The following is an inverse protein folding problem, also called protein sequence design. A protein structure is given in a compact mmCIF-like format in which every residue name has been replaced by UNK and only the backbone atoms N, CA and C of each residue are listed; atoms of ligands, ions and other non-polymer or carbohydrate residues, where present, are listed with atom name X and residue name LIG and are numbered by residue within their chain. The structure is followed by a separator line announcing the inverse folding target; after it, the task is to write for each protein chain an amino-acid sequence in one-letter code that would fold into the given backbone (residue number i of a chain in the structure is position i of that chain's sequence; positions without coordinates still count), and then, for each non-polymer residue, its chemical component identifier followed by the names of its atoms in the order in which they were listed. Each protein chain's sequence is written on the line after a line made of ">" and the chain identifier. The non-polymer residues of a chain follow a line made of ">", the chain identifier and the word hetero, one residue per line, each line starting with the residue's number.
data_IF_932285813085
#
_entry.id   IF_932285813085
#
_cell.length_a   1.000
_cell.length_b   1.000
_cell.length_c   1.000
_cell.angle_alpha   90.00
_cell.angle_beta   90.00
_cell.angle_gamma   90.00
#
_symmetry.space_group_name_H-M   'P 1'
#
loop_
_entity.id
_entity.type
_entity.pdbx_description
1 polymer ?
#
# COMPACT_ATOMS: atom_id res chain seq x y z
N UNK A 1 -65.10 30.34 -25.54
CA UNK A 1 -66.27 29.87 -26.42
C UNK A 1 -65.61 29.27 -27.38
N UNK A 2 -66.11 27.98 -27.48
CA UNK A 2 -66.55 26.84 -28.91
C UNK A 2 -65.18 26.45 -29.37
N UNK A 3 -64.37 25.45 -29.17
CA UNK A 3 -64.75 24.09 -29.85
C UNK A 3 -64.80 23.96 -30.86
N UNK A 4 -64.26 23.22 -31.78
CA UNK A 4 -64.89 22.63 -32.52
C UNK A 4 -63.54 21.51 -33.28
N UNK A 5 -63.03 19.89 -33.39
CA UNK A 5 -63.47 19.16 -33.86
C UNK A 5 -62.93 19.03 -35.53
N UNK A 6 -62.41 17.87 -35.32
CA UNK A 6 -61.78 16.35 -36.69
C UNK A 6 -62.73 16.41 -37.20
N UNK A 7 -63.08 15.68 -38.69
CA UNK A 7 -62.15 14.66 -39.32
C UNK A 7 -61.67 14.82 -40.50
N UNK A 8 -61.35 13.95 -41.29
CA UNK A 8 -61.34 12.76 -41.22
C UNK A 8 -59.91 12.14 -42.49
N UNK A 9 -59.42 11.19 -42.66
CA UNK A 9 -59.36 9.88 -43.57
C UNK A 9 -57.49 9.33 -43.93
N UNK A 10 -57.63 8.67 -43.43
CA UNK A 10 -56.63 7.45 -43.84
C UNK A 10 -56.82 7.00 -44.99
N UNK A 11 -55.98 6.72 -45.79
CA UNK A 11 -55.28 5.07 -46.60
C UNK A 11 -53.66 5.30 -45.90
N UNK A 12 -53.77 4.05 -45.09
CA UNK A 12 -52.31 3.76 -45.43
C UNK A 12 -52.43 2.15 -46.20
N UNK A 13 -51.59 1.45 -47.30
CA UNK A 13 -50.26 0.92 -46.76
C UNK A 13 -49.02 0.76 -47.72
N UNK A 14 -47.87 0.67 -47.01
CA UNK A 14 -47.12 0.08 -48.16
C UNK A 14 -45.75 0.56 -48.20
N UNK A 15 -44.69 0.92 -47.33
CA UNK A 15 -43.99 0.33 -47.58
C UNK A 15 -42.52 0.06 -48.63
N UNK A 16 -41.58 1.50 -48.04
CA UNK A 16 -40.11 1.36 -48.63
C UNK A 16 -39.46 1.93 -47.47
N UNK A 17 -38.63 0.65 -47.02
CA UNK A 17 -37.68 1.22 -45.59
C UNK A 17 -36.75 1.53 -45.89
N UNK A 18 -36.35 2.64 -46.38
CA UNK A 18 -34.62 3.32 -45.90
C UNK A 18 -34.18 3.46 -44.71
N UNK A 19 -33.41 2.21 -44.13
CA UNK A 19 -32.63 3.10 -42.81
C UNK A 19 -31.54 3.94 -43.22
N UNK A 20 -32.03 4.74 -42.14
CA UNK A 20 -31.16 6.20 -41.73
C UNK A 20 -29.83 5.05 -41.49
N UNK A 21 -28.94 5.98 -41.49
CA UNK A 21 -27.63 5.34 -41.04
C UNK A 21 -27.00 5.46 -39.67
N UNK A 22 -27.29 3.92 -39.17
CA UNK A 22 -26.97 3.77 -37.97
C UNK A 22 -25.32 4.89 -37.48
N UNK A 23 -25.05 5.34 -36.54
CA UNK A 23 -24.13 5.56 -36.20
C UNK A 23 -23.19 4.69 -35.67
N UNK A 24 -21.54 4.09 -35.74
CA UNK A 24 -20.85 3.29 -35.06
C UNK A 24 -21.07 3.30 -33.57
N UNK A 25 -21.59 2.23 -32.69
CA UNK A 25 -21.37 2.36 -31.50
C UNK A 25 -19.94 2.42 -30.92
N UNK A 26 -19.61 3.70 -30.88
CA UNK A 26 -17.72 4.08 -30.59
C UNK A 26 -17.83 3.53 -28.75
N UNK A 27 -18.35 2.52 -28.39
CA UNK A 27 -18.27 2.11 -26.92
C UNK A 27 -17.92 0.79 -26.74
N UNK A 28 -17.68 -0.02 -27.83
CA UNK A 28 -17.36 -1.54 -27.79
C UNK A 28 -15.88 -1.62 -27.71
N UNK A 29 -15.52 -1.38 -28.88
CA UNK A 29 -13.63 -1.23 -29.16
C UNK A 29 -12.86 -0.92 -28.09
N UNK A 30 -13.25 0.20 -27.37
CA UNK A 30 -12.25 0.73 -26.30
C UNK A 30 -12.20 0.03 -24.48
N UNK A 31 -13.03 -0.75 -24.28
CA UNK A 31 -12.76 -1.49 -23.04
C UNK A 31 -12.39 -2.89 -23.66
N UNK A 32 -12.40 -3.30 -25.30
CA UNK A 32 -12.21 -4.98 -25.50
C UNK A 32 -10.35 -4.16 -25.62
N UNK A 33 -9.93 -3.14 -25.33
CA UNK A 33 -8.53 -3.02 -25.90
C UNK A 33 -7.84 -2.89 -24.37
N UNK A 34 -8.73 -3.02 -22.78
CA UNK A 34 -8.18 -2.85 -21.80
C UNK A 34 -8.49 -4.46 -21.16
N UNK A 35 -9.48 -5.30 -21.86
CA UNK A 35 -9.24 -6.73 -21.60
C UNK A 35 -8.81 -7.35 -20.79
N UNK A 36 -7.41 -7.49 -21.46
CA UNK A 36 -6.27 -7.85 -21.26
C UNK A 36 -5.35 -7.88 -20.08
N UNK A 37 -5.76 -6.75 -19.24
CA UNK A 37 -5.54 -6.50 -17.82
C UNK A 37 -6.29 -6.81 -17.02
N UNK A 38 -7.49 -7.46 -17.38
CA UNK A 38 -8.69 -7.86 -16.40
C UNK A 38 -8.86 -9.67 -16.79
N UNK A 39 -8.23 -9.89 -17.42
CA UNK A 39 -8.33 -11.54 -18.28
C UNK A 39 -8.01 -12.39 -17.22
N UNK A 40 -8.57 -13.24 -16.24
CA UNK A 40 -7.77 -14.34 -15.10
C UNK A 40 -6.95 -14.55 -15.62
N UNK A 41 -5.74 -14.48 -16.09
CA UNK A 41 -4.34 -14.54 -16.43
C UNK A 41 -3.13 -14.20 -15.82
N UNK A 42 -3.11 -14.87 -15.04
CA UNK A 42 -1.67 -13.87 -14.26
C UNK A 42 -1.44 -15.10 -12.94
N UNK A 43 -0.44 -16.09 -13.08
CA UNK A 43 -0.10 -16.72 -12.07
C UNK A 43 0.01 -16.06 -10.85
N UNK A 44 -0.40 -16.86 -9.61
CA UNK A 44 -0.72 -16.70 -8.05
C UNK A 44 0.77 -16.63 -7.97
N UNK A 45 1.33 -15.37 -8.06
CA UNK A 45 2.18 -15.13 -6.90
C UNK A 45 1.90 -14.86 -5.45
N UNK A 46 2.01 -16.23 -5.16
CA UNK A 46 1.76 -16.67 -3.61
C UNK A 46 2.56 -15.61 -2.45
N UNK A 47 1.64 -14.44 -2.24
CA UNK A 47 2.73 -13.86 -1.06
C UNK A 47 3.34 -14.60 -0.28
N UNK A 48 4.86 -14.63 -0.37
CA UNK A 48 5.73 -15.25 0.94
C UNK A 48 4.98 -14.75 1.90
N UNK A 49 4.70 -14.98 3.13
CA UNK A 49 4.62 -14.64 4.36
C UNK A 49 5.40 -13.29 4.55
N UNK A 50 5.54 -12.51 5.30
CA UNK A 50 6.72 -11.43 5.33
C UNK A 50 7.36 -12.11 6.04
N UNK A 51 8.47 -12.01 5.80
CA UNK A 51 9.96 -12.66 6.34
C UNK A 51 10.35 -12.09 7.97
N UNK A 52 9.56 -13.02 8.83
CA UNK A 52 9.92 -12.81 10.33
C UNK A 52 11.70 -12.55 10.39
N UNK A 53 12.06 -11.57 11.16
CA UNK A 53 13.23 -11.64 11.80
C UNK A 53 13.57 -12.80 13.06
N UNK A 54 14.66 -13.36 12.44
CA UNK A 54 15.63 -14.25 13.18
C UNK A 54 16.28 -13.61 14.10
N UNK A 55 16.09 -13.01 15.67
CA UNK A 55 16.59 -12.53 16.62
C UNK A 55 17.81 -13.67 16.84
N UNK A 56 19.09 -13.19 16.36
CA UNK A 56 20.52 -14.32 17.31
C UNK A 56 19.99 -13.57 18.73
N UNK A 57 19.37 -14.31 19.78
CA UNK A 57 19.19 -13.60 20.96
C UNK A 57 21.17 -14.09 21.35
N UNK A 58 21.91 -13.38 21.65
CA UNK A 58 23.27 -13.28 22.32
C UNK A 58 22.53 -13.31 23.51
N UNK A 59 22.94 -14.39 24.43
CA UNK A 59 22.95 -14.26 25.80
C UNK A 59 23.75 -13.08 26.20
N UNK A 60 23.33 -12.08 26.62
CA UNK A 60 23.91 -11.20 27.46
C UNK A 60 23.41 -11.72 29.21
N UNK A 61 24.65 -12.57 29.75
CA UNK A 61 24.77 -12.73 30.96
C UNK A 61 25.10 -11.78 31.51
N UNK A 62 24.56 -10.91 32.89
CA UNK A 62 24.82 -9.78 34.04
C UNK A 62 25.97 -9.99 34.22
N UNK A 63 26.58 -8.85 34.91
CA UNK A 63 27.90 -8.90 35.79
C UNK A 63 27.74 -9.23 37.10
N UNK A 64 28.82 -10.85 37.58
CA UNK A 64 29.38 -10.01 38.91
C UNK A 64 30.76 -10.88 38.81
N UNK A 65 31.39 -9.86 39.85
CA UNK A 65 32.81 -10.23 40.24
C UNK A 65 33.63 -11.55 40.49
N UNK A 66 34.90 -11.93 39.96
CA UNK A 66 35.63 -11.32 41.24
C UNK A 66 37.04 -12.08 40.20
N UNK A 67 38.30 -11.13 40.93
CA UNK A 67 39.56 -11.92 40.80
C UNK A 67 40.44 -12.00 39.86
N UNK A 68 41.66 -11.85 39.59
CA UNK A 68 42.73 -12.08 39.29
C UNK A 68 43.41 -12.76 38.51
N UNK A 69 44.61 -12.76 37.56
CA UNK A 69 45.69 -12.74 37.64
C UNK A 69 46.08 -13.86 35.97
N UNK A 70 47.58 -13.01 35.75
CA UNK A 70 48.46 -13.63 35.49
C UNK A 70 49.25 -14.64 33.95
N UNK A 71 49.16 -14.19 33.02
CA UNK A 71 50.06 -14.65 32.22
C UNK A 71 50.33 -16.37 31.41
N UNK A 72 50.32 -16.36 30.38
CA UNK A 72 51.80 -17.00 29.77
C UNK A 72 51.41 -18.00 27.99
N UNK A 73 52.03 -17.80 27.49
CA UNK A 73 52.73 -18.32 26.00
C UNK A 73 52.11 -19.42 25.75
N UNK A 74 51.56 -19.72 24.17
CA UNK A 74 52.03 -20.55 23.94
C UNK A 74 52.06 -20.50 22.12
N UNK A 75 53.25 -20.89 21.43
CA UNK A 75 53.41 -20.74 20.24
C UNK A 75 53.11 -22.62 19.40
N UNK A 76 52.78 -21.88 17.94
CA UNK A 76 52.64 -23.06 17.37
C UNK A 76 52.02 -23.30 15.91
N UNK A 77 52.45 -22.51 14.31
CA UNK A 77 52.26 -23.82 13.75
C UNK A 77 51.14 -23.83 12.61
N UNK A 78 51.73 -23.02 12.15
CA UNK A 78 52.02 -23.51 9.95
C UNK A 78 50.44 -24.29 9.83
N UNK A 79 50.02 -24.02 8.74
CA UNK A 79 49.64 -24.58 7.40
C UNK A 79 48.68 -24.03 5.95
N UNK A 80 49.15 -23.31 5.45
CA UNK A 80 48.25 -23.32 4.35
C UNK A 80 47.64 -23.81 3.52
N UNK A 81 45.92 -23.86 3.59
CA UNK A 81 45.43 -24.61 2.37
C UNK A 81 44.13 -23.43 2.39
N UNK A 82 44.39 -23.44 0.57
CA UNK A 82 43.16 -22.89 0.34
C UNK A 82 42.08 -24.30 -0.42
N UNK A 83 40.38 -24.27 0.23
CA UNK A 83 39.81 -24.90 -0.30
C UNK A 83 38.80 -23.49 -1.74
N UNK A 84 39.40 -24.18 -2.46
CA UNK A 84 38.56 -23.67 -3.84
C UNK A 84 36.92 -24.70 -3.13
N UNK A 85 35.62 -23.73 -2.90
CA UNK A 85 34.63 -23.53 -2.82
C UNK A 85 33.76 -23.42 -4.05
N UNK A 86 33.05 -24.72 -4.93
CA UNK A 86 32.35 -24.67 -5.51
C UNK A 86 30.83 -24.16 -4.96
N UNK A 87 30.13 -23.70 -5.57
CA UNK A 87 28.88 -23.07 -5.20
C UNK A 87 28.08 -24.37 -5.33
N UNK A 88 27.19 -24.96 -4.54
CA UNK A 88 26.17 -25.68 -4.41
C UNK A 88 24.68 -25.63 -5.22
N UNK A 89 24.80 -25.81 -6.22
CA UNK A 89 23.25 -26.11 -7.14
C UNK A 89 22.65 -26.01 -6.08
N UNK A 90 20.81 -25.65 -5.95
CA UNK A 90 19.90 -25.93 -5.56
C UNK A 90 19.19 -26.82 -5.36
N UNK A 91 19.81 -27.86 -4.60
CA UNK A 91 18.63 -29.19 -4.31
C UNK A 91 17.34 -28.93 -3.36
N UNK A 92 16.31 -29.55 -3.88
CA UNK A 92 14.83 -29.16 -3.20
C UNK A 92 14.81 -29.48 -1.71
N UNK A 93 14.93 -27.76 -1.41
CA UNK A 93 14.74 -27.37 -0.24
C UNK A 93 13.40 -28.25 0.22
N UNK A 94 12.50 -28.74 0.82
CA UNK A 94 11.52 -28.98 1.17
C UNK A 94 11.06 -27.67 2.50
N UNK A 95 10.59 -26.78 2.26
CA UNK A 95 10.24 -25.76 2.62
C UNK A 95 8.86 -26.29 3.86
N UNK A 96 9.13 -26.95 5.13
CA UNK A 96 8.37 -26.71 6.40
C UNK A 96 7.21 -25.65 6.29
N UNK A 97 5.94 -25.82 5.88
CA UNK A 97 5.49 -24.73 6.07
C UNK A 97 4.93 -24.49 7.65
N UNK A 98 5.89 -23.77 8.08
CA UNK A 98 5.07 -23.05 9.63
C UNK A 98 4.53 -21.82 9.41
N UNK A 99 2.97 -22.71 9.38
CA UNK A 99 2.13 -21.92 9.66
C UNK A 99 2.37 -20.51 10.81
N UNK A 100 2.65 -19.88 10.61
CA UNK A 100 2.58 -18.28 11.34
C UNK A 100 0.86 -18.73 12.27
N UNK A 101 0.72 -19.31 13.09
CA UNK A 101 -0.12 -19.23 14.68
C UNK A 101 -0.45 -17.70 14.83
N UNK A 102 -1.71 -17.21 14.20
CA UNK A 102 -1.82 -15.80 14.52
C UNK A 102 -1.82 -15.27 15.64
N UNK A 103 -1.68 -16.27 16.71
CA UNK A 103 -1.76 -16.00 17.79
C UNK A 103 -3.26 -15.40 18.39
N UNK A 104 -3.62 -15.82 19.96
CA UNK A 104 -5.15 -15.73 20.26
C UNK A 104 -5.53 -14.21 19.87
N UNK A 105 -6.53 -13.59 19.25
CA UNK A 105 -7.11 -12.06 19.20
C UNK A 105 -6.94 -11.55 20.38
N UNK A 106 -6.62 -10.37 20.42
CA UNK A 106 -5.88 -9.24 21.33
C UNK A 106 -7.39 -9.68 22.38
N UNK A 107 -7.33 -9.88 24.14
CA UNK A 107 -7.98 -9.99 25.09
C UNK A 107 -8.55 -8.73 24.95
N UNK A 108 -10.01 -8.46 25.33
CA UNK A 108 -10.68 -7.08 25.33
C UNK A 108 -10.24 -6.48 26.66
N UNK A 109 -9.78 -7.19 27.63
CA UNK A 109 -9.19 -6.26 28.66
C UNK A 109 -7.99 -5.82 28.15
N UNK A 110 -6.96 -6.16 27.31
CA UNK A 110 -5.79 -5.27 26.78
C UNK A 110 -6.29 -4.47 25.69
N UNK A 111 -7.63 -4.47 25.44
CA UNK A 111 -8.17 -3.54 24.41
C UNK A 111 -8.08 -2.01 24.70
N UNK A 112 -8.77 -2.28 26.24
CA UNK A 112 -8.90 -0.98 27.30
C UNK A 112 -7.78 -0.25 27.71
N UNK A 113 -6.67 -1.06 28.23
CA UNK A 113 -5.24 -0.37 28.70
C UNK A 113 -4.41 0.41 27.51
N UNK A 114 -4.15 -0.34 26.67
CA UNK A 114 -3.42 -0.32 25.27
C UNK A 114 -3.56 1.26 25.11
N UNK A 115 -2.28 2.09 25.32
CA UNK A 115 -2.28 3.75 24.48
C UNK A 115 -0.85 3.98 23.70
N UNK A 116 -0.97 4.50 23.16
CA UNK A 116 0.03 4.96 22.75
C UNK A 116 0.10 6.55 22.51
N UNK A 117 1.43 7.67 22.83
CA UNK A 117 1.21 8.53 22.95
C UNK A 117 2.39 8.95 22.20
N UNK A 118 2.21 9.28 20.61
CA UNK A 118 2.73 9.85 19.71
C UNK A 118 4.03 10.95 19.61
N UNK A 119 3.32 11.65 20.61
CA UNK A 119 4.00 12.84 20.92
C UNK A 119 5.03 13.51 22.12
N UNK A 120 4.93 12.31 22.84
CA UNK A 120 5.38 12.34 24.32
C UNK A 120 6.86 12.89 24.47
N UNK A 121 7.35 12.97 24.27
CA UNK A 121 8.77 13.76 23.85
C UNK A 121 9.06 15.21 24.09
N UNK A 122 10.01 15.12 24.95
CA UNK A 122 10.07 16.81 24.90
C UNK A 122 10.60 18.32 23.93
N UNK A 123 10.69 17.02 22.33
CA UNK A 123 10.77 18.25 21.33
C UNK A 123 9.25 18.20 20.73
N UNK A 124 7.88 17.98 21.03
CA UNK A 124 6.62 18.33 20.99
C UNK A 124 6.46 19.66 22.12
N UNK A 125 5.19 20.35 21.76
CA UNK A 125 4.93 20.85 22.47
C UNK A 125 3.95 20.80 23.33
N UNK A 126 3.62 20.93 25.06
CA UNK A 126 3.23 20.31 25.91
C UNK A 126 1.90 19.78 25.65
N UNK A 127 1.30 20.77 24.76
CA UNK A 127 -0.34 20.65 24.07
C UNK A 127 -0.34 19.08 23.41
N UNK A 128 0.63 18.56 23.19
CA UNK A 128 0.52 17.68 21.95
C UNK A 128 0.94 16.00 22.76
N UNK A 129 2.03 16.62 24.21
CA UNK A 129 2.30 15.24 25.01
C UNK A 129 1.58 14.49 24.97
N UNK A 130 0.18 14.98 25.88
CA UNK A 130 -1.37 14.32 26.44
C UNK A 130 -1.82 13.69 25.46
N UNK A 131 -1.99 13.46 24.17
CA UNK A 131 -2.47 13.22 23.18
C UNK A 131 -2.09 11.75 23.17
N UNK A 132 -3.35 10.85 23.19
CA UNK A 132 -2.86 9.57 23.24
C UNK A 132 -3.89 9.07 21.62
N UNK A 133 -3.44 7.77 21.16
CA UNK A 133 -3.86 7.05 20.48
C UNK A 133 -4.23 5.69 21.14
N UNK A 134 -5.58 5.41 21.28
CA UNK A 134 -5.95 4.00 21.46
C UNK A 134 -6.86 3.55 20.63
N UNK A 135 -7.65 2.04 21.24
CA UNK A 135 -8.93 1.47 20.94
C UNK A 135 -10.14 1.92 20.67
N UNK A 136 -10.89 2.08 19.92
CA UNK A 136 -12.24 2.30 19.97
C UNK A 136 -13.00 1.25 21.14
N UNK A 137 -14.52 1.84 21.08
CA UNK A 137 -15.12 0.79 21.79
C UNK A 137 -15.56 -0.65 21.53
N UNK A 138 -15.49 -1.17 21.68
CA UNK A 138 -15.88 -2.52 20.46
C UNK A 138 -17.61 -2.47 19.91
N UNK A 139 -17.54 -2.70 18.65
CA UNK A 139 -18.73 -2.44 17.76
C UNK A 139 -18.90 -0.91 17.29
N UNK A 140 -17.80 -0.17 17.98
CA UNK A 140 -18.42 1.48 17.93
C UNK A 140 -18.11 2.06 16.62
N UNK A 141 -16.73 1.07 15.74
CA UNK A 141 -16.79 1.71 14.09
C UNK A 141 -17.00 0.73 13.16
N UNK A 142 -17.64 1.17 11.88
CA UNK A 142 -17.82 0.40 10.79
C UNK A 142 -16.41 -0.28 10.41
N UNK A 143 -16.08 -1.70 10.23
CA UNK A 143 -15.30 -2.01 9.41
C UNK A 143 -14.89 -2.15 7.82
N UNK A 144 -13.85 -0.80 8.01
CA UNK A 144 -13.55 -0.04 7.28
C UNK A 144 -12.10 -0.26 6.54
N UNK A 145 -11.53 -0.76 4.93
CA UNK A 145 -10.41 -0.76 4.45
C UNK A 145 -9.15 -0.10 4.40
N UNK A 146 -8.29 -0.12 4.62
CA UNK A 146 -7.16 0.87 4.37
C UNK A 146 -6.40 -0.38 2.72
N UNK A 147 -7.23 -0.01 1.65
CA UNK A 147 -6.81 -0.72 0.50
C UNK A 147 -5.82 0.01 -0.21
N UNK A 148 -4.36 -0.83 -0.44
CA UNK A 148 -3.54 -0.23 -1.88
C UNK A 148 -2.87 -1.54 -2.25
N UNK A 149 -2.10 -1.15 -3.50
CA UNK A 149 -1.10 -2.20 -3.64
C UNK A 149 -0.14 -2.13 -2.65
N UNK A 150 0.63 -3.07 -2.31
CA UNK A 150 1.75 -3.24 -1.64
C UNK A 150 2.54 -2.03 -2.27
N UNK A 151 3.50 -1.76 -0.67
CA UNK A 151 4.35 -0.30 -1.26
C UNK A 151 3.70 1.06 -1.79
N UNK A 152 2.36 0.91 -1.34
CA UNK A 152 1.80 2.70 -1.86
C UNK A 152 2.00 3.31 -1.11
N UNK A 153 2.84 3.14 0.64
CA UNK A 153 2.50 3.91 1.49
C UNK A 153 1.64 4.10 2.65
N UNK A 154 1.65 2.72 2.87
CA UNK A 154 0.07 2.52 4.16
C UNK A 154 1.10 3.05 5.39
N UNK A 155 2.41 2.65 5.82
CA UNK A 155 2.66 2.83 7.12
C UNK A 155 2.46 4.19 7.09
N UNK A 156 2.88 4.77 6.31
CA UNK A 156 2.73 6.80 6.76
C UNK A 156 1.15 6.78 6.69
N UNK A 157 0.37 6.69 5.76
CA UNK A 157 -0.83 6.99 5.84
C UNK A 157 -1.65 6.36 7.46
N UNK A 158 -1.52 5.36 7.42
CA UNK A 158 -1.83 5.09 8.84
C UNK A 158 -1.50 5.70 10.49
N UNK A 159 -0.09 5.94 10.44
CA UNK A 159 0.60 6.84 10.70
C UNK A 159 0.09 8.15 11.01
N UNK A 160 -0.30 8.92 9.81
CA UNK A 160 -1.37 10.27 9.84
C UNK A 160 -2.28 10.09 10.33
N UNK A 161 -2.98 9.00 10.42
CA UNK A 161 -4.85 8.89 10.22
C UNK A 161 -5.03 8.48 11.79
N UNK A 162 -4.11 7.83 12.40
CA UNK A 162 -4.03 7.24 13.94
C UNK A 162 -3.50 8.26 14.79
N UNK A 163 -3.07 9.50 14.38
CA UNK A 163 -2.10 10.90 15.09
C UNK A 163 -3.53 11.63 14.80
N UNK A 164 -4.14 11.80 13.68
CA UNK A 164 -5.44 12.57 13.50
C UNK A 164 -6.77 12.39 14.36
N UNK A 165 -6.66 11.04 14.56
CA UNK A 165 -7.97 10.86 14.80
C UNK A 165 -7.83 10.37 16.25
N UNK A 166 -6.97 9.46 17.30
CA UNK A 166 -6.50 9.42 18.38
C UNK A 166 -6.86 7.60 18.35
N UNK A 167 -7.35 7.42 17.10
CA UNK A 167 -7.79 5.48 16.80
C UNK A 167 -6.84 4.87 16.42
N UNK A 168 -6.36 3.64 16.54
CA UNK A 168 -5.58 2.83 15.93
C UNK A 168 -5.90 2.53 15.00
N UNK A 169 -4.86 1.40 13.83
CA UNK A 169 -5.43 1.42 12.95
C UNK A 169 -4.90 -0.58 13.03
N UNK A 170 -5.69 -1.69 12.06
CA UNK A 170 -5.05 -2.98 11.96
C UNK A 170 -4.88 -3.18 10.82
N UNK A 171 -4.73 -4.45 10.71
CA UNK A 171 -3.99 -4.99 9.42
C UNK A 171 -4.43 -6.72 9.16
N UNK A 172 -5.22 -6.95 7.86
CA UNK A 172 -4.90 -8.38 7.71
C UNK A 172 -3.91 -9.57 8.21
N UNK A 173 -2.66 -8.51 7.77
CA UNK A 173 -1.55 -9.50 8.27
C UNK A 173 -0.95 -9.24 9.32
N UNK A 174 -1.09 -9.00 10.36
CA UNK A 174 -0.86 -9.26 11.85
C UNK A 174 0.92 -8.98 12.06
N UNK A 175 1.20 -8.16 11.65
CA UNK A 175 2.41 -8.00 11.80
C UNK A 175 3.85 -7.62 12.74
N UNK A 176 3.71 -8.70 13.80
CA UNK A 176 4.56 -8.71 15.16
C UNK A 176 6.00 -7.51 14.87
N UNK A 177 6.43 -7.36 13.99
CA UNK A 177 7.15 -6.32 13.37
C UNK A 177 6.89 -4.93 13.81
N UNK A 178 5.89 -4.43 12.74
CA UNK A 178 4.95 -3.21 12.98
C UNK A 178 4.38 -2.87 13.85
N UNK A 179 3.82 -4.12 14.82
CA UNK A 179 3.33 -3.86 16.24
C UNK A 179 4.52 -3.16 17.10
N UNK A 180 5.49 -4.14 17.41
CA UNK A 180 6.84 -3.21 18.00
C UNK A 180 7.50 -2.30 17.58
N UNK A 181 6.93 -1.64 16.35
CA UNK A 181 7.96 -0.50 15.89
C UNK A 181 6.48 0.84 16.00
N UNK A 182 5.96 0.35 16.86
CA UNK A 182 4.77 1.51 17.27
C UNK A 182 3.29 1.12 16.62
N UNK A 183 3.00 0.02 15.60
CA UNK A 183 1.22 0.06 15.44
C UNK A 183 0.55 -0.71 16.25
N UNK A 184 0.27 0.04 17.48
CA UNK A 184 -0.27 -0.99 18.51
C UNK A 184 -1.33 -1.51 18.23
N UNK A 185 -2.10 -1.64 17.48
CA UNK A 185 -3.48 -1.87 16.86
C UNK A 185 -2.96 -2.96 15.49
N UNK A 186 -1.83 -3.49 15.25
CA UNK A 186 -1.82 -3.96 13.94
C UNK A 186 -2.25 -5.63 14.30
N UNK A 187 -2.59 -6.42 15.48
CA UNK A 187 -3.18 -7.51 15.58
C UNK A 187 -4.11 -7.61 15.59
N UNK A 188 -4.84 -6.01 16.05
CA UNK A 188 -6.74 -6.41 16.40
C UNK A 188 -7.70 -6.72 15.03
N UNK A 189 -8.31 -7.73 15.40
CA UNK A 189 -9.48 -8.11 14.68
C UNK A 189 -10.32 -7.20 14.22
N UNK A 190 -10.14 -6.71 12.45
CA UNK A 190 -11.82 -6.16 12.34
C UNK A 190 -12.24 -5.92 12.17
N UNK A 191 -12.84 -7.40 12.48
CA UNK A 191 -13.94 -7.48 12.71
C UNK A 191 -15.06 -6.42 14.49
N UNK A 192 -14.50 -6.77 15.32
CA UNK A 192 -14.47 -5.87 16.44
C UNK A 192 -14.74 -4.52 16.37
N UNK A 193 -14.61 -3.85 15.48
CA UNK A 193 -14.75 -2.74 15.26
C UNK A 193 -14.10 -1.37 15.77
N UNK A 194 -12.94 -1.99 16.49
CA UNK A 194 -12.07 -1.33 17.34
C UNK A 194 -11.33 -0.24 16.95
N UNK A 195 -10.81 -0.59 15.68
CA UNK A 195 -9.87 0.74 14.78
C UNK A 195 -10.63 1.31 13.55
N UNK A 196 -9.87 2.06 13.63
CA UNK A 196 -10.57 3.75 12.34
C UNK A 196 -10.46 2.69 11.16
N UNK A 197 -9.46 2.38 11.00
CA UNK A 197 -9.20 1.11 9.58
C UNK A 197 -8.65 0.11 9.50
N UNK A 198 -8.74 -1.10 8.83
CA UNK A 198 -7.63 -1.78 8.53
C UNK A 198 -6.62 -2.06 7.39
N UNK A 199 -5.57 -2.50 7.15
CA UNK A 199 -5.10 -2.50 6.06
C UNK A 199 -5.19 -3.57 5.45
N UNK A 200 -5.33 -3.94 4.19
CA UNK A 200 -5.33 -4.86 3.19
C UNK A 200 -4.95 -4.60 1.64
N UNK A 201 -4.32 -5.73 0.93
CA UNK A 201 -4.01 -5.41 -0.43
C UNK A 201 -4.95 -6.73 -1.53
N UNK A 202 -5.85 -7.25 -0.39
CA UNK A 202 -6.78 -7.94 -1.35
C UNK A 202 -7.75 -7.92 -1.83
N UNK A 203 -8.08 -8.26 -2.78
CA UNK A 203 -8.78 -7.88 -3.97
C UNK A 203 -10.05 -8.80 -4.36
N UNK A 204 -10.38 -10.31 -3.78
CA UNK A 204 -11.05 -10.90 -3.71
C UNK A 204 -12.58 -10.73 -3.59
N UNK A 205 -13.74 -11.48 -4.31
CA UNK A 205 -14.87 -10.76 -3.88
C UNK A 205 -15.43 -11.30 -2.38
N UNK A 206 -14.34 -12.26 -1.71
CA UNK A 206 -15.04 -12.70 -0.28
C UNK A 206 -14.48 -11.71 0.28
N UNK A 207 -13.51 -11.39 0.16
CA UNK A 207 -12.54 -10.28 1.15
C UNK A 207 -13.36 -8.76 0.78
N UNK A 208 -13.61 -8.84 -0.26
CA UNK A 208 -14.42 -7.26 0.06
C UNK A 208 -15.58 -6.93 0.54
N UNK A 209 -16.05 -8.38 0.64
CA UNK A 209 -17.59 -8.47 1.37
C UNK A 209 -17.15 -8.31 3.24
N UNK A 210 -16.10 -8.42 3.51
CA UNK A 210 -16.01 -8.42 5.05
C UNK A 210 -16.26 -7.00 5.25
N UNK A 211 -15.93 -5.67 4.25
CA UNK A 211 -15.94 -4.75 4.79
C UNK A 211 -17.06 -3.51 4.44
N UNK A 212 -17.45 -2.67 5.35
CA UNK A 212 -18.26 -2.04 4.44
C UNK A 212 -18.09 -1.01 3.62
N UNK A 213 -16.87 -0.14 3.89
CA UNK A 213 -16.42 0.95 2.68
C UNK A 213 -15.03 0.99 2.40
N UNK A 214 -14.46 1.89 2.14
CA UNK A 214 -12.96 1.88 1.95
C UNK A 214 -12.05 3.47 1.84
N UNK A 215 -11.08 3.44 2.41
CA UNK A 215 -10.04 4.47 1.83
C UNK A 215 -9.31 3.86 1.02
N UNK A 216 -9.15 4.01 -0.21
CA UNK A 216 -8.19 3.39 -1.25
C UNK A 216 -6.97 4.40 -1.70
N UNK A 217 -5.28 4.24 -1.38
CA UNK A 217 -4.53 4.81 -1.67
C UNK A 217 -4.02 4.43 -2.64
N UNK A 218 -3.74 5.07 -3.94
CA UNK A 218 -3.16 5.01 -4.83
C UNK A 218 -1.98 5.79 -4.98
N UNK A 219 -0.51 5.37 -5.32
CA UNK A 219 0.40 5.78 -6.03
C UNK A 219 1.36 5.37 -7.30
N UNK A 220 2.00 6.29 -7.61
CA UNK A 220 2.41 5.87 -9.14
C UNK A 220 3.08 4.13 -8.97
N UNK A 221 2.70 3.45 -10.11
CA UNK A 221 2.52 1.99 -9.87
C UNK A 221 4.19 1.58 -10.14
N UNK A 222 5.01 2.76 -11.11
CA UNK A 222 6.17 2.95 -11.40
C UNK A 222 7.28 3.01 -10.02
N UNK A 223 6.69 3.86 -9.01
CA UNK A 223 7.20 4.05 -7.78
C UNK A 223 7.45 2.56 -6.51
N UNK A 224 6.11 2.11 -6.71
CA UNK A 224 5.56 1.17 -6.20
C UNK A 224 6.36 -0.30 -6.43
N UNK A 225 6.10 -0.36 -7.68
CA UNK A 225 6.96 -1.48 -7.96
C UNK A 225 8.27 -1.48 -7.89
N UNK A 226 9.14 -0.70 -7.81
CA UNK A 226 10.57 -0.42 -7.40
C UNK A 226 10.52 -0.53 -5.83
N UNK A 227 9.92 -0.09 -5.17
CA UNK A 227 9.39 -0.10 -4.03
C UNK A 227 9.19 -1.74 -3.28
N UNK A 228 8.32 -2.66 -4.17
CA UNK A 228 8.27 -3.78 -3.94
C UNK A 228 9.66 -4.73 -4.25
N UNK A 229 10.04 -4.33 -5.65
CA UNK A 229 11.35 -5.01 -5.58
C UNK A 229 12.39 -4.81 -4.31
N UNK A 230 12.12 -3.66 -3.82
CA UNK A 230 13.28 -3.63 -2.30
C UNK A 230 12.60 -4.34 -1.42
N UNK A 231 11.60 -4.47 -1.22
CA UNK A 231 10.88 -4.99 -0.06
C UNK A 231 11.24 -6.96 -0.34
N UNK A 232 11.09 -7.13 -1.47
CA UNK A 232 11.17 -8.95 -1.54
C UNK A 232 12.55 -9.23 -0.56
N UNK A 233 13.34 -8.13 -1.29
CA UNK A 233 15.04 -8.66 -0.95
C UNK A 233 15.31 -8.58 0.42
N UNK A 234 14.27 -7.25 0.47
CA UNK A 234 15.44 -6.93 2.28
C UNK A 234 14.10 -6.49 3.10
N UNK A 235 13.51 -6.94 3.12
CA UNK A 235 11.60 -6.73 4.17
C UNK A 235 11.65 -5.55 4.24
N UNK A 236 11.01 -4.89 5.04
CA UNK A 236 9.97 -3.47 5.22
C UNK A 236 10.90 -2.42 4.83
N UNK A 237 12.85 -2.13 5.38
CA UNK A 237 13.66 -1.00 5.31
C UNK A 237 14.78 -1.29 4.29
N UNK A 238 14.85 -2.22 4.21
CA UNK A 238 16.03 -2.26 3.25
C UNK A 238 15.96 -2.23 1.73
N UNK A 239 16.98 -2.56 1.05
CA UNK A 239 17.39 -2.29 -0.62
C UNK A 239 18.07 -3.35 -1.05
N UNK A 240 16.91 -3.81 -2.42
CA UNK A 240 17.56 -4.94 -3.05
C UNK A 240 18.88 -4.56 -3.49
N UNK A 241 19.49 -5.67 -3.93
CA UNK A 241 21.23 -5.40 -4.96
C UNK A 241 20.90 -4.57 -6.22
N UNK A 242 21.45 -3.56 -6.67
CA UNK A 242 21.34 -3.11 -8.23
C UNK A 242 21.21 -4.34 -9.32
N UNK A 243 22.37 -5.44 -8.62
CA UNK A 243 21.87 -6.56 -9.98
C UNK A 243 20.98 -6.74 -10.09
N UNK A 244 19.90 -7.03 -9.43
CA UNK A 244 18.65 -7.51 -9.09
C UNK A 244 17.75 -6.84 -10.61
N UNK A 245 18.18 -5.75 -10.70
CA UNK A 245 17.70 -4.47 -12.18
C UNK A 245 17.88 -5.22 -13.33
N UNK A 246 18.82 -6.31 -13.53
CA UNK A 246 19.53 -7.03 -14.88
C UNK A 246 18.80 -8.39 -15.29
N UNK A 247 18.08 -8.45 -14.42
CA UNK A 247 16.87 -10.25 -14.74
C UNK A 247 16.93 -10.22 -15.38
N UNK A 248 16.86 -11.09 -16.73
CA UNK A 248 16.10 -11.36 -17.73
C UNK A 248 14.27 -11.60 -17.54
N UNK A 249 14.00 -11.81 -16.60
CA UNK A 249 12.75 -11.76 -16.12
C UNK A 249 12.36 -10.50 -15.42
N UNK A 250 12.82 -9.29 -15.02
CA UNK A 250 12.32 -8.08 -14.72
C UNK A 250 11.37 -7.72 -15.70
N UNK A 251 11.14 -7.68 -16.93
CA UNK A 251 9.95 -7.08 -17.27
C UNK A 251 8.73 -7.46 -17.56
N UNK A 252 8.61 -9.23 -17.13
CA UNK A 252 7.70 -10.06 -16.80
C UNK A 252 6.93 -9.49 -15.58
N UNK A 253 8.39 -9.49 -14.84
CA UNK A 253 7.67 -8.94 -13.13
C UNK A 253 6.99 -7.90 -13.28
N UNK A 254 7.76 -6.56 -13.47
CA UNK A 254 7.37 -5.46 -13.70
C UNK A 254 5.64 -5.49 -14.52
N UNK A 255 5.12 -6.20 -15.55
CA UNK A 255 4.08 -6.38 -15.78
C UNK A 255 3.37 -7.02 -15.10
N UNK A 256 3.37 -8.24 -14.32
CA UNK A 256 2.81 -8.66 -13.22
C UNK A 256 2.35 -7.87 -12.25
N UNK A 257 3.02 -7.24 -11.74
CA UNK A 257 2.64 -6.62 -10.56
C UNK A 257 1.87 -4.86 -11.10
N UNK A 258 2.33 -4.36 -12.05
CA UNK A 258 1.07 -3.74 -12.98
C UNK A 258 -0.14 -3.95 -12.92
N UNK A 259 -0.50 -5.16 -13.48
CA UNK A 259 -1.59 -6.16 -13.70
C UNK A 259 -1.78 -5.47 -12.02
N UNK A 260 -1.59 -6.42 -11.22
CA UNK A 260 -2.38 -6.65 -9.81
C UNK A 260 -2.68 -5.25 -8.96
N UNK A 261 -1.31 -4.39 -9.30
CA UNK A 261 -1.90 -2.99 -9.02
C UNK A 261 -3.20 -2.41 -9.44
N UNK A 262 -3.56 -2.23 -10.90
CA UNK A 262 -4.84 -2.46 -11.53
C UNK A 262 -6.03 -2.69 -11.13
N UNK A 263 -5.65 -4.07 -11.00
CA UNK A 263 -6.95 -5.29 -10.31
C UNK A 263 -7.50 -4.62 -8.73
N UNK A 264 -6.29 -4.35 -8.25
CA UNK A 264 -6.87 -3.33 -7.07
C UNK A 264 -7.50 -2.79 -6.69
N UNK A 265 -7.08 -1.48 -7.73
CA UNK A 265 -7.42 -0.60 -7.84
C UNK A 265 -9.31 -0.60 -8.26
N UNK A 266 -9.47 -1.16 -9.59
CA UNK A 266 -10.83 -1.42 -10.24
C UNK A 266 -11.61 -2.54 -9.45
N UNK A 267 -11.28 -3.29 -8.81
CA UNK A 267 -11.85 -4.49 -7.56
C UNK A 267 -12.79 -3.20 -6.34
N UNK A 268 -11.68 -2.52 -5.68
CA UNK A 268 -12.42 -1.84 -4.92
C UNK A 268 -13.30 -0.53 -5.47
N UNK A 269 -12.94 0.14 -6.07
CA UNK A 269 -13.71 1.23 -7.10
C UNK A 269 -15.07 0.76 -7.67
N UNK A 270 -14.90 -0.48 -7.84
CA UNK A 270 -16.45 -0.88 -8.21
C UNK A 270 -17.08 -1.51 -7.40
N UNK A 271 -16.89 -2.31 -6.20
CA UNK A 271 -17.57 -2.37 -5.33
C UNK A 271 -17.65 -2.31 -4.09
N UNK A 272 -16.93 -0.92 -3.58
CA UNK A 272 -17.35 -0.83 -2.25
C UNK A 272 -17.88 1.15 -2.57
N UNK A 273 -18.64 1.84 -0.92
CA UNK A 273 -18.28 3.30 -1.04
C UNK A 273 -16.58 3.69 -0.81
N UNK A 274 -15.94 4.24 -1.39
CA UNK A 274 -14.62 4.52 -1.59
C UNK A 274 -14.01 6.32 -1.48
N UNK A 275 -13.16 6.27 -0.64
CA UNK A 275 -12.16 7.69 -0.38
C UNK A 275 -11.05 7.32 -1.20
N UNK A 276 -11.05 8.14 -2.16
CA UNK A 276 -9.82 7.74 -2.85
C UNK A 276 -8.22 9.02 -2.39
N UNK A 277 -7.51 8.75 -2.09
CA UNK A 277 -6.12 8.99 -1.88
C UNK A 277 -5.32 8.66 -2.73
N UNK A 278 -4.24 10.12 -3.17
CA UNK A 278 -3.09 9.62 -3.92
C UNK A 278 -2.53 9.69 -3.06
N UNK A 279 -1.27 9.20 -2.92
CA UNK A 279 0.12 9.10 -2.33
C UNK A 279 0.57 10.36 -2.23
N UNK A 280 0.81 11.23 -3.34
CA UNK A 280 1.74 12.20 -3.87
C UNK A 280 1.09 13.43 -3.64
N UNK A 281 -0.63 13.50 -3.26
CA UNK A 281 -0.68 14.48 -2.51
C UNK A 281 -0.74 14.30 -0.78
N UNK A 282 -1.16 13.47 0.00
CA UNK A 282 -0.80 12.93 0.92
C UNK A 282 0.83 13.43 1.27
N UNK A 283 1.81 12.57 0.67
CA UNK A 283 3.20 13.77 1.22
C UNK A 283 3.42 15.17 0.79
N UNK A 284 2.77 15.95 -0.09
CA UNK A 284 2.86 17.14 -0.46
C UNK A 284 2.06 17.86 0.67
N UNK A 285 3.23 18.76 1.79
CA UNK A 285 2.78 19.06 3.56
C UNK A 285 1.91 20.30 2.98
N UNK A 286 1.66 20.84 1.58
CA UNK A 286 0.73 21.94 1.29
C UNK A 286 -0.92 21.35 1.26
N UNK A 287 -0.88 20.13 1.06
CA UNK A 287 -2.25 19.09 0.94
C UNK A 287 -2.66 17.98 1.64
N UNK A 288 -1.42 17.99 2.82
CA UNK A 288 -1.71 16.66 3.89
C UNK A 288 -2.67 16.84 4.53
N UNK A 289 -2.85 18.04 4.96
CA UNK A 289 -3.79 18.03 6.31
C UNK A 289 -5.14 18.54 5.44
N UNK A 290 -5.21 18.94 4.54
CA UNK A 290 -6.97 18.62 3.90
C UNK A 290 -6.77 17.66 3.35
N UNK A 291 -6.27 16.63 3.05
CA UNK A 291 -6.27 15.23 2.73
C UNK A 291 -6.91 14.42 3.96
N UNK A 292 -6.49 14.67 5.21
CA UNK A 292 -6.44 14.08 6.29
C UNK A 292 -8.13 14.46 6.83
N UNK A 293 -8.08 15.90 6.07
CA UNK A 293 -9.71 16.08 7.17
C UNK A 293 -10.94 15.42 6.19
N UNK A 294 -10.51 15.14 4.75
CA UNK A 294 -11.24 14.84 3.66
C UNK A 294 -11.85 13.57 4.29
N UNK A 295 -10.84 12.78 4.99
CA UNK A 295 -10.21 11.28 4.95
C UNK A 295 -11.28 10.82 6.47
N UNK A 296 -11.20 11.84 7.41
CA UNK A 296 -11.65 11.95 8.81
C UNK A 296 -13.51 12.09 8.20
N UNK A 297 -13.89 13.14 7.15
CA UNK A 297 -15.17 13.43 7.12
C UNK A 297 -15.91 11.90 6.35
N UNK A 298 -15.23 11.70 5.10
CA UNK A 298 -15.75 10.40 4.78
C UNK A 298 -16.05 9.26 6.36
N UNK A 299 -14.64 9.14 6.67
CA UNK A 299 -15.13 7.96 7.77
C UNK A 299 -15.99 8.02 8.69
N UNK A 300 -16.86 9.67 9.03
CA UNK A 300 -17.78 10.10 9.45
C UNK A 300 -17.22 10.43 11.37
N UNK A 301 -15.91 10.81 11.14
CA UNK A 301 -15.04 10.64 12.90
C UNK A 301 -15.37 12.23 12.70
N UNK A 302 -14.75 12.73 14.24
CA UNK A 302 -14.81 14.03 14.56
C UNK A 302 -13.03 14.56 13.53
N UNK A 303 -13.15 15.71 13.56
CA UNK A 303 -12.16 16.49 13.71
C UNK A 303 -11.28 17.44 14.08
N UNK A 304 -10.29 17.15 15.12
CA UNK A 304 -9.54 17.70 16.20
C UNK A 304 -8.63 18.27 15.71
N UNK A 305 -8.49 19.87 15.62
CA UNK A 305 -7.92 20.83 15.00
C UNK A 305 -6.28 20.66 16.04
N UNK A 306 -6.54 20.85 17.48
CA UNK A 306 -5.07 20.23 17.73
C UNK A 306 -4.39 18.99 17.45
N UNK A 307 -5.33 18.04 17.35
CA UNK A 307 -4.03 16.67 16.48
C UNK A 307 -3.72 17.40 15.29
N UNK A 308 -4.97 17.62 14.51
CA UNK A 308 -3.89 18.20 13.21
C UNK A 308 -2.98 19.29 13.67
N UNK A 309 -2.47 20.07 14.18
CA UNK A 309 -1.69 21.25 14.40
C UNK A 309 -0.60 20.28 14.73
N UNK A 310 -0.34 19.00 15.94
CA UNK A 310 0.21 18.39 16.40
C UNK A 310 0.88 17.38 15.36
N UNK A 311 0.23 16.57 14.39
CA UNK A 311 0.49 16.09 13.76
C UNK A 311 1.20 17.19 12.00
N UNK A 312 1.16 18.04 11.81
CA UNK A 312 1.67 19.05 11.18
C UNK A 312 2.80 19.38 11.13
N UNK A 313 3.25 19.85 12.91
CA UNK A 313 4.51 19.60 13.13
C UNK A 313 5.15 18.73 13.13
N UNK A 314 5.06 17.11 12.93
CA UNK A 314 5.65 16.18 12.99
C UNK A 314 6.48 15.73 12.19
N UNK A 315 7.61 15.69 11.90
CA UNK A 315 8.34 14.96 11.03
C UNK A 315 9.00 13.66 11.42
N UNK A 316 8.51 12.85 12.71
CA UNK A 316 8.89 11.52 13.03
C UNK A 316 7.62 10.85 11.97
N UNK A 317 8.06 9.94 10.93
CA UNK A 317 7.65 9.29 9.72
C UNK A 317 8.09 8.06 10.38
N UNK A 318 7.50 7.10 10.89
CA UNK A 318 7.67 5.61 11.26
C UNK A 318 7.75 4.62 9.83
N UNK A 319 8.72 4.06 9.67
CA UNK A 319 8.97 3.09 9.12
C UNK A 319 9.30 3.88 7.74
N UNK A 320 10.20 5.62 7.73
CA UNK A 320 10.21 5.51 6.43
C UNK A 320 11.31 5.17 5.63
N UNK A 321 11.50 4.32 4.40
CA UNK A 321 12.84 3.92 3.82
C UNK A 321 13.72 5.17 3.10
N UNK A 322 15.04 5.17 3.60
CA UNK A 322 16.09 6.28 2.95
C UNK A 322 15.90 5.95 1.23
N UNK A 323 15.88 7.25 0.66
CA UNK A 323 15.97 6.94 -0.26
C UNK A 323 16.86 6.11 -1.56
N UNK A 324 16.61 4.86 -2.18
CA UNK A 324 17.66 4.41 -2.87
C UNK A 324 18.39 4.82 -3.81
N UNK A 325 19.45 3.99 -4.25
CA UNK A 325 20.34 4.45 -5.36
C UNK A 325 19.77 3.24 -6.40
N UNK A 326 19.87 3.98 -7.78
CA UNK A 326 18.88 2.93 -8.83
C UNK A 326 20.33 3.16 -9.85
N UNK A 327 20.94 1.91 -9.82
CA UNK A 327 22.01 1.37 -11.08
C UNK A 327 21.39 2.42 -12.37
N UNK A 328 22.60 2.88 -12.79
CA UNK A 328 22.88 3.38 -14.71
C UNK A 328 22.20 2.26 -15.79
N UNK A 329 20.58 1.84 -15.84
CA UNK A 329 19.71 0.79 -16.41
C UNK A 329 18.65 1.59 -16.60
N UNK A 330 18.22 1.25 -18.36
CA UNK A 330 16.71 1.36 -18.07
C UNK A 330 16.01 0.46 -17.41
N UNK A 331 15.35 1.02 -16.39
CA UNK A 331 14.58 0.32 -15.28
C UNK A 331 13.11 0.01 -15.74
N UNK A 332 12.87 0.89 -16.94
CA UNK A 332 11.29 0.44 -17.73
C UNK A 332 11.15 0.59 -19.07
N UNK A 333 11.88 -0.54 -19.72
CA UNK A 333 11.81 -0.78 -21.21
C UNK A 333 10.99 -0.21 -21.86
N UNK A 334 10.97 0.41 -23.09
CA UNK A 334 9.85 1.60 -23.36
C UNK A 334 8.44 0.08 -23.86
N UNK A 335 8.81 -1.32 -24.30
CA UNK A 335 7.18 -1.80 -24.13
C UNK A 335 6.73 -2.02 -22.36
N UNK A 336 7.47 -2.62 -21.70
CA UNK A 336 6.65 -2.16 -20.18
C UNK A 336 6.13 -1.30 -20.23
N UNK A 337 6.86 0.01 -20.30
CA UNK A 337 6.40 1.74 -19.78
C UNK A 337 5.27 1.36 -20.72
N UNK A 338 4.79 1.34 -22.30
CA UNK A 338 3.64 1.39 -23.09
C UNK A 338 2.82 0.57 -22.02
N UNK A 339 3.13 -0.26 -21.35
CA UNK A 339 2.09 -0.87 -20.41
C UNK A 339 1.71 -1.17 -19.59
N UNK A 340 2.57 -0.12 -18.63
CA UNK A 340 2.16 0.48 -17.28
C UNK A 340 1.38 1.51 -17.40
N UNK A 341 1.74 2.40 -18.53
CA UNK A 341 1.04 4.10 -19.21
C UNK A 341 -0.60 3.51 -19.20
N UNK A 342 -0.71 2.39 -20.05
CA UNK A 342 -2.15 1.44 -20.67
C UNK A 342 -2.70 1.67 -19.39
N UNK A 343 -2.19 0.10 -18.32
CA UNK A 343 -3.07 0.66 -16.56
C UNK A 343 -3.26 1.68 -16.41
N UNK A 344 -2.75 2.09 -15.59
CA UNK A 344 -2.82 4.02 -15.60
C UNK A 344 -3.82 4.82 -16.30
N UNK A 345 -3.45 4.90 -17.42
CA UNK A 345 -4.81 5.29 -18.55
C UNK A 345 -6.62 4.70 -17.96
N UNK A 346 -6.31 3.59 -18.03
CA UNK A 346 -7.64 2.40 -17.60
C UNK A 346 -8.15 2.95 -16.20
N UNK A 347 -7.10 2.50 -14.80
CA UNK A 347 -7.41 3.31 -13.77
C UNK A 347 -8.41 4.68 -13.75
N UNK A 348 -7.31 5.62 -14.52
CA UNK A 348 -8.05 6.95 -14.59
C UNK A 348 -9.43 6.92 -14.88
N UNK A 349 -9.23 6.02 -16.28
CA UNK A 349 -10.98 6.04 -16.62
C UNK A 349 -11.82 5.46 -16.05
N UNK A 350 -11.57 4.79 -14.85
CA UNK A 350 -12.54 3.99 -13.78
C UNK A 350 -12.80 4.73 -12.53
N UNK A 351 -12.02 5.61 -12.21
CA UNK A 351 -12.00 6.43 -11.32
C UNK A 351 -13.01 7.68 -11.87
N UNK A 352 -12.48 8.07 -12.98
CA UNK A 352 -13.97 9.29 -13.48
C UNK A 352 -15.06 8.54 -13.97
N UNK A 353 -15.22 7.61 -14.16
CA UNK A 353 -16.75 7.05 -14.43
C UNK A 353 -17.47 6.85 -13.10
N UNK A 354 -16.85 6.87 -12.01
CA UNK A 354 -17.27 6.52 -10.60
C UNK A 354 -16.91 8.26 -9.85
N UNK A 355 -17.26 9.29 -10.57
CA UNK A 355 -17.05 10.38 -10.63
C UNK A 355 -15.78 11.00 -9.11
N UNK A 356 -14.75 10.05 -9.14
CA UNK A 356 -13.92 10.21 -8.05
C UNK A 356 -12.74 11.02 -8.67
N UNK A 357 -11.73 11.30 -7.57
CA UNK A 357 -10.54 12.24 -8.16
C UNK A 357 -9.65 11.24 -9.22
N UNK A 358 -9.35 12.27 -9.81
CA UNK A 358 -9.01 11.50 -11.12
C UNK A 358 -7.27 11.22 -10.46
N UNK A 359 -6.41 10.30 -11.46
CA UNK A 359 -4.96 10.42 -10.96
C UNK A 359 -4.04 11.65 -11.13
N UNK A 360 -3.01 12.00 -10.69
CA UNK A 360 -2.61 12.90 -10.93
C UNK A 360 -1.47 12.48 -11.36
N UNK A 361 -1.73 12.51 -12.65
CA UNK A 361 -0.41 12.26 -13.92
C UNK A 361 0.90 13.05 -14.17
N UNK A 362 0.63 13.99 -14.05
CA UNK A 362 1.67 15.55 -13.80
C UNK A 362 2.48 14.87 -13.02
N UNK A 363 2.27 14.17 -11.69
CA UNK A 363 3.32 13.79 -10.31
C UNK A 363 3.87 12.42 -10.87
N UNK A 364 3.36 11.89 -12.05
CA UNK A 364 3.93 10.38 -11.96
C UNK A 364 5.07 10.43 -13.04
N UNK A 365 6.37 9.80 -12.40
CA UNK A 365 7.66 10.10 -12.68
C UNK A 365 7.37 8.65 -13.79
N UNK A 366 8.11 8.46 -15.27
CA UNK A 366 8.46 7.59 -15.97
C UNK A 366 7.00 7.18 -16.94
N UNK A 367 5.67 8.34 -16.41
CA UNK A 367 4.65 8.00 -17.53
C UNK A 367 4.55 8.90 -18.55
N UNK A 368 4.27 8.56 -20.02
CA UNK A 368 4.38 8.98 -21.03
C UNK A 368 5.54 10.07 -21.49
N UNK A 369 7.00 9.61 -21.02
CA UNK A 369 8.16 10.28 -21.35
C UNK A 369 8.06 11.65 -20.75
N UNK A 370 7.74 11.53 -19.50
CA UNK A 370 8.02 12.36 -18.56
C UNK A 370 9.52 12.26 -18.17
N UNK A 371 10.66 14.05 -18.92
CA UNK A 371 11.83 13.76 -18.87
C UNK A 371 12.65 12.94 -17.53
N UNK A 372 13.76 11.48 -17.85
CA UNK A 372 14.26 11.49 -17.87
C UNK A 372 15.30 11.79 -16.98
N UNK A 373 14.89 12.19 -15.85
CA UNK A 373 16.38 12.96 -14.81
C UNK A 373 15.49 12.15 -13.36
N UNK A 374 16.07 10.76 -13.10
CA UNK A 374 16.70 11.28 -11.40
C UNK A 374 17.60 12.19 -11.47
N UNK A 375 17.59 13.40 -11.23
CA UNK A 375 18.54 14.25 -10.04
C UNK A 375 18.13 13.40 -9.16
N UNK A 376 19.15 13.06 -7.83
CA UNK A 376 19.63 12.98 -7.40
C UNK A 376 18.52 14.50 -6.37
N UNK A 377 17.83 14.48 -5.71
CA UNK A 377 17.41 15.32 -4.91
C UNK A 377 17.75 15.33 -3.53
N UNK A 378 19.73 15.50 -3.58
CA UNK A 378 19.72 16.18 -2.15
C UNK A 378 19.56 17.50 -2.00
N UNK A 379 18.18 17.40 -1.50
CA UNK A 379 17.69 18.67 -0.98
C UNK A 379 17.24 18.30 0.31
N UNK A 380 17.83 17.72 1.43
CA UNK A 380 17.05 17.33 3.29
C UNK A 380 18.18 18.78 3.67
N UNK A 381 17.32 19.66 4.00
CA UNK A 381 17.04 20.44 5.30
C UNK A 381 15.97 19.94 6.26
#
# INVERSE_FOLDING_TARGET
>A
MFLCAVPAAVPNPKKSSEAAPKLPSAKKDEDDEFEWLLTPGGGRVKQRKEPSVKKNLVKRSSPNKDRTNSDLSGDGGDTGTSPTGEEPEPEDAVEEEVEDDPGPPLDAALLKIQKAYPWRNSSYPKRCQDLTVKFADINSLPVTALVSFPCSGNSLTRQLIEKASGIFTSSVYRDSSLEIGGFLGEKADAQLGVTILTKTHEFEQEHLDEFKKAVLLIRNPYRSILSFHHFLFKSHLGMAPSTNYFRDDWPTFCLSLAKRWAETIVAWVSSKPIHVVHYETLTDPKNQVDEIIKILKFLKFPVDESRLQCMKEDTNVIFKRKPGFYPDVDLFPRNVRATIDKAIVFVDKKLRQRKLPPMPLDKYEFFKDHPHTLKVESNLH
#
